data_IF_315875686374
#
_entry.id   IF_315875686374
#
_cell.length_a   1.000
_cell.length_b   1.000
_cell.length_c   1.000
_cell.angle_alpha   90.00
_cell.angle_beta   90.00
_cell.angle_gamma   90.00
#
_symmetry.space_group_name_H-M   'P 1'
#
loop_
_entity.id
_entity.type
_entity.pdbx_description
1 polymer ?
#
# COMPACT_ATOMS: atom_id res chain seq x y z
N UNK A 1 -16.98 16.56 3.10
CA UNK A 1 -17.13 15.10 3.23
C UNK A 1 -16.00 14.19 3.83
N UNK A 2 -15.93 13.95 4.75
CA UNK A 2 -14.57 12.92 4.97
C UNK A 2 -14.43 11.62 4.33
N UNK A 3 -13.70 11.69 3.67
CA UNK A 3 -13.25 10.21 3.04
C UNK A 3 -12.84 8.95 4.27
N UNK A 4 -13.45 8.04 4.04
CA UNK A 4 -13.21 6.26 4.48
C UNK A 4 -12.28 6.07 5.91
N UNK A 5 -13.44 5.42 6.51
CA UNK A 5 -12.96 4.73 7.99
C UNK A 5 -11.65 4.19 8.04
N UNK A 6 -10.66 5.11 8.61
CA UNK A 6 -9.19 4.32 9.21
C UNK A 6 -9.33 3.08 9.77
N UNK A 7 -10.19 1.97 9.85
CA UNK A 7 -10.28 0.97 10.20
C UNK A 7 -8.99 0.31 9.99
N UNK A 8 -7.50 0.37 10.21
CA UNK A 8 -6.68 -0.29 9.74
C UNK A 8 -6.92 -2.05 9.86
N UNK A 9 -7.27 -2.39 8.59
CA UNK A 9 -7.73 -3.42 8.89
C UNK A 9 -6.15 -4.51 8.85
N UNK A 10 -6.04 -5.80 9.17
CA UNK A 10 -5.43 -6.65 9.50
C UNK A 10 -4.64 -6.95 8.18
N UNK A 11 -3.28 -6.44 8.32
CA UNK A 11 -2.50 -6.99 6.55
C UNK A 11 -2.78 -8.49 6.61
N UNK A 12 -2.59 -8.39 4.98
CA UNK A 12 -2.64 -9.77 4.41
C UNK A 12 -1.65 -10.47 3.89
N UNK A 13 -0.72 -11.24 3.69
CA UNK A 13 0.59 -12.33 3.51
C UNK A 13 0.05 -13.10 3.23
N UNK A 14 0.65 -13.59 1.66
CA UNK A 14 0.56 -14.55 1.12
C UNK A 14 1.76 -14.81 0.46
N UNK A 15 2.25 -16.39 0.86
CA UNK A 15 3.55 -16.65 -0.42
C UNK A 15 2.72 -17.27 -1.49
N UNK A 16 3.17 -16.38 -2.33
CA UNK A 16 3.04 -16.83 -3.89
C UNK A 16 3.70 -18.35 -4.54
N UNK A 17 4.59 -18.43 -3.74
CA UNK A 17 5.51 -19.46 -4.26
C UNK A 17 4.90 -21.26 -3.94
N UNK A 18 4.00 -21.13 -2.64
CA UNK A 18 3.19 -22.16 -2.25
C UNK A 18 1.64 -22.24 -2.40
N UNK A 19 1.16 -20.45 -2.55
CA UNK A 19 0.05 -20.34 -3.17
C UNK A 19 0.13 -19.38 -3.77
N UNK A 20 0.02 -19.84 -5.15
CA UNK A 20 -0.20 -18.63 -6.29
C UNK A 20 -1.83 -18.35 -6.80
N UNK A 21 -3.12 -18.98 -5.48
CA UNK A 21 -4.34 -18.52 -5.73
C UNK A 21 -4.39 -17.62 -4.44
N UNK A 22 -3.48 -17.07 -3.36
CA UNK A 22 -3.82 -15.76 -2.36
C UNK A 22 -4.85 -16.70 -1.32
N UNK A 23 -4.95 -17.80 -1.26
CA UNK A 23 -6.42 -18.53 -1.02
C UNK A 23 -6.33 -18.49 0.66
N UNK A 24 -4.75 -18.51 1.24
CA UNK A 24 -4.41 -18.73 2.77
C UNK A 24 -3.40 -17.12 3.12
N UNK A 25 -4.16 -16.40 3.81
CA UNK A 25 -3.29 -15.49 4.68
C UNK A 25 -2.64 -16.25 5.65
N UNK A 26 -1.19 -15.58 5.83
CA UNK A 26 0.09 -16.15 6.85
C UNK A 26 0.41 -15.02 7.81
N UNK A 27 -0.10 -13.98 7.55
CA UNK A 27 0.46 -12.60 8.17
C UNK A 27 0.51 -12.88 9.65
N UNK A 28 -0.62 -13.49 10.48
CA UNK A 28 -0.47 -13.80 12.06
C UNK A 28 0.65 -14.70 11.88
N UNK A 29 1.36 -15.68 11.54
CA UNK A 29 2.80 -16.72 11.36
C UNK A 29 3.85 -16.19 11.06
N UNK A 30 3.70 -14.79 10.73
CA UNK A 30 4.73 -14.54 9.97
C UNK A 30 5.32 -12.85 10.40
N UNK A 31 4.84 -12.00 11.36
CA UNK A 31 5.00 -10.53 11.83
C UNK A 31 5.85 -10.13 11.84
N UNK A 32 7.21 -10.77 11.63
CA UNK A 32 8.42 -10.05 11.03
C UNK A 32 8.72 -9.76 9.34
N UNK A 33 8.30 -10.41 8.22
CA UNK A 33 7.81 -10.27 7.25
C UNK A 33 6.53 -9.23 6.96
N UNK A 34 5.52 -9.10 7.71
CA UNK A 34 4.48 -8.18 7.83
C UNK A 34 5.46 -6.97 8.32
N UNK A 35 6.25 -6.73 9.57
CA UNK A 35 7.07 -5.68 9.92
C UNK A 35 7.99 -4.57 8.80
N UNK A 36 8.38 -5.19 7.81
CA UNK A 36 9.65 -5.42 6.81
C UNK A 36 8.79 -4.79 5.87
N UNK A 37 7.73 -5.22 5.77
CA UNK A 37 6.75 -5.08 4.01
C UNK A 37 6.08 -3.44 4.82
N UNK A 38 5.45 -3.29 5.33
CA UNK A 38 4.86 -2.46 6.23
C UNK A 38 6.17 -0.93 6.61
N UNK A 39 7.37 -1.26 6.90
CA UNK A 39 8.56 -0.48 6.78
C UNK A 39 8.53 0.13 5.34
N UNK A 40 8.43 -0.61 4.09
CA UNK A 40 8.47 -0.33 2.71
C UNK A 40 7.52 0.09 2.49
N UNK A 41 6.12 -0.30 2.73
CA UNK A 41 5.00 0.90 2.10
C UNK A 41 5.15 1.90 2.59
N UNK A 42 5.83 2.41 4.08
CA UNK A 42 5.81 3.55 4.07
C UNK A 42 7.02 4.83 3.60
N UNK A 43 8.16 4.05 3.52
CA UNK A 43 8.82 4.92 2.28
C UNK A 43 7.96 4.86 1.41
N UNK A 44 7.24 3.95 0.37
CA UNK A 44 6.79 4.19 -0.94
C UNK A 44 5.61 5.39 -0.65
N UNK A 45 4.62 5.36 0.66
CA UNK A 45 3.82 6.40 0.71
C UNK A 45 4.47 7.67 0.90
N UNK A 46 5.75 8.02 1.49
CA UNK A 46 6.36 9.07 1.42
C UNK A 46 6.86 9.76 0.08
N UNK A 47 7.33 9.01 -0.99
CA UNK A 47 7.66 9.47 -2.20
C UNK A 47 6.64 8.82 -3.41
N UNK A 48 5.59 8.23 -3.01
CA UNK A 48 4.45 8.23 -4.77
C UNK A 48 3.15 8.81 -3.64
N UNK A 49 2.79 9.31 -2.46
CA UNK A 49 1.92 9.12 -2.21
C UNK A 49 0.52 8.19 -1.75
N UNK A 50 -0.23 8.36 -1.20
CA UNK A 50 -1.15 7.24 -0.88
C UNK A 50 -2.31 8.01 -0.15
N UNK A 51 -3.70 7.98 -0.60
CA UNK A 51 -5.09 7.87 -0.34
C UNK A 51 -4.88 10.04 -0.31
N UNK A 52 -5.19 10.65 0.79
CA UNK A 52 -4.76 11.94 0.83
C UNK A 52 -4.06 12.38 1.09
N UNK A 53 -2.52 11.62 0.75
CA UNK A 53 -1.31 11.94 1.49
C UNK A 53 -0.47 12.18 0.32
N UNK A 54 0.01 13.36 -0.67
CA UNK A 54 0.77 13.45 -1.18
C UNK A 54 1.69 13.20 -1.56
N UNK A 55 2.93 12.59 -2.31
CA UNK A 55 4.00 11.74 -2.51
C UNK A 55 4.93 13.18 -2.65
N UNK A 56 6.18 13.04 -1.91
CA UNK A 56 7.34 14.19 -2.30
C UNK A 56 8.19 13.92 -3.43
N UNK A 57 8.13 12.98 -4.38
CA UNK A 57 8.72 12.93 -5.75
C UNK A 57 7.49 12.40 -6.75
N UNK A 58 6.62 12.99 -6.81
CA UNK A 58 5.44 13.03 -8.00
C UNK A 58 5.44 13.57 -8.42
N UNK A 59 5.46 13.43 -9.93
CA UNK A 59 5.44 14.88 -10.79
C UNK A 59 3.73 15.54 -11.05
N UNK A 60 3.37 16.82 -11.44
CA UNK A 60 2.33 17.54 -11.70
C UNK A 60 1.28 16.69 -12.44
N UNK A 61 0.17 16.80 -11.90
CA UNK A 61 -0.72 16.03 -13.58
C UNK A 61 -1.09 17.09 -14.52
N UNK A 62 -0.60 16.13 -16.20
CA UNK A 62 -0.85 16.83 -16.73
C UNK A 62 -1.85 17.04 -17.53
N UNK A 63 -1.61 18.46 -17.80
CA UNK A 63 -2.93 18.98 -18.50
C UNK A 63 -2.74 19.50 -20.04
N UNK A 64 -3.92 18.90 -21.09
CA UNK A 64 -3.73 18.84 -22.09
C UNK A 64 -4.66 20.33 -22.98
N UNK A 65 -3.94 21.54 -22.78
CA UNK A 65 -4.80 22.18 -23.65
C UNK A 65 -5.37 22.42 -24.99
N UNK A 66 -6.33 21.77 -25.13
CA UNK A 66 -6.88 21.36 -26.19
C UNK A 66 -8.15 22.55 -26.73
N UNK A 67 -7.23 23.52 -27.51
CA UNK A 67 -7.87 24.61 -27.85
C UNK A 67 -8.62 24.10 -29.34
#
# INVERSE_FOLDING_TARGET
MAGGDATAESPYLFDLSEDLAEAKNVAEAHPEVVSRLSAHLERAREDLGDQDRKGEHVRPVGRADWE
#
